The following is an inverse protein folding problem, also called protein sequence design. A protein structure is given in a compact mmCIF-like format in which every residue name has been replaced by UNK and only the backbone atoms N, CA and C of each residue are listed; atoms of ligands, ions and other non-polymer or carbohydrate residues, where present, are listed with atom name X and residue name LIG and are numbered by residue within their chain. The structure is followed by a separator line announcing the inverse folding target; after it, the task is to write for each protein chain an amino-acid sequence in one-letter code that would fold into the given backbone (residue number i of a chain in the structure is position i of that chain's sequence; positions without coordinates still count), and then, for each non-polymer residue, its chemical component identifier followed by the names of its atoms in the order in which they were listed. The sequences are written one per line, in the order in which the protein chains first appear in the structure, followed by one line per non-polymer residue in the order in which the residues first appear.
data_IF_339384535654
#
_entry.id   IF_339384535654
#
_cell.length_a   1.000
_cell.length_b   1.000
_cell.length_c   1.000
_cell.angle_alpha   90.00
_cell.angle_beta   90.00
_cell.angle_gamma   90.00
#
_symmetry.space_group_name_H-M   'P 1'
#
loop_
_entity.id
_entity.type
_entity.pdbx_description
1 polymer ?
#
# COMPACT_ATOMS: atom_id res chain seq x y z
N UNK A 1 -8.26 -10.73 -15.49
CA UNK A 1 -7.65 -9.56 -15.74
C UNK A 1 -8.36 -8.68 -16.66
N UNK A 2 -8.15 -7.15 -16.24
CA UNK A 2 -9.23 -6.22 -17.02
C UNK A 2 -8.11 -6.77 -18.48
N UNK A 3 -9.26 -6.62 -19.54
CA UNK A 3 -8.49 -7.15 -20.93
C UNK A 3 -7.61 -6.15 -20.98
N UNK A 4 -6.92 -7.21 -22.10
CA UNK A 4 -5.61 -6.70 -22.69
C UNK A 4 -4.74 -5.60 -23.02
N UNK A 5 -5.39 -4.07 -22.57
CA UNK A 5 -4.41 -3.28 -22.97
C UNK A 5 -4.41 -2.02 -21.41
N UNK A 6 -4.68 -2.58 -20.46
CA UNK A 6 -4.06 -2.20 -19.53
C UNK A 6 -2.97 -1.88 -18.69
N UNK A 7 -2.27 -1.34 -18.61
CA UNK A 7 -0.55 -1.33 -18.00
C UNK A 7 -0.58 -2.20 -16.90
N UNK A 8 -0.15 -3.03 -16.09
CA UNK A 8 -0.09 -3.95 -15.04
C UNK A 8 0.42 -2.68 -13.97
N UNK A 9 -0.59 -2.57 -12.76
CA UNK A 9 -0.10 -1.58 -11.53
C UNK A 9 0.48 -2.47 -10.68
N UNK A 10 1.73 -1.56 -9.86
CA UNK A 10 2.58 -1.98 -8.89
C UNK A 10 2.58 -1.55 -8.11
N UNK A 11 2.40 -2.48 -6.90
CA UNK A 11 2.69 -1.49 -5.64
C UNK A 11 3.94 -2.01 -4.98
N UNK A 12 4.55 -0.44 -4.72
CA UNK A 12 5.70 -0.34 -3.98
C UNK A 12 5.45 -0.22 -2.68
N UNK A 13 6.24 -1.21 -2.02
CA UNK A 13 5.97 -1.22 -0.43
C UNK A 13 7.47 -0.57 0.16
N UNK A 14 7.47 -0.52 1.02
CA UNK A 14 8.79 -0.26 1.75
C UNK A 14 9.04 1.17 2.86
N UNK A 15 9.75 1.35 3.62
CA UNK A 15 10.48 2.87 4.36
C UNK A 15 10.18 4.05 3.35
N UNK A 16 9.33 4.82 4.48
CA UNK A 16 9.24 6.00 3.87
C UNK A 16 9.14 7.12 4.77
N UNK A 17 9.61 7.19 6.04
CA UNK A 17 10.13 7.92 7.27
C UNK A 17 11.14 9.20 6.89
N UNK A 18 12.16 8.61 6.03
CA UNK A 18 12.86 9.62 6.09
C UNK A 18 13.18 10.31 4.66
N UNK A 19 13.50 11.46 4.44
CA UNK A 19 13.75 11.52 3.04
C UNK A 19 14.53 10.45 1.88
N UNK A 20 15.85 10.33 2.43
CA UNK A 20 16.36 9.29 1.55
C UNK A 20 15.39 7.72 1.53
N UNK A 21 14.86 7.27 2.14
CA UNK A 21 13.69 6.37 2.30
C UNK A 21 12.79 6.70 1.32
N UNK A 22 12.21 8.27 0.94
CA UNK A 22 11.18 8.59 0.26
C UNK A 22 11.78 8.46 -1.20
N UNK A 23 12.86 8.82 -1.20
CA UNK A 23 13.69 9.30 -2.47
C UNK A 23 14.28 8.03 -3.01
N UNK A 24 14.36 6.94 -2.28
CA UNK A 24 14.44 5.44 -2.70
C UNK A 24 13.51 4.87 -3.45
N UNK A 25 12.44 4.77 -2.45
CA UNK A 25 11.36 4.53 -3.41
C UNK A 25 10.40 5.20 -3.98
N UNK A 26 10.91 6.32 -4.47
CA UNK A 26 10.67 7.17 -5.76
C UNK A 26 11.10 6.97 -6.69
N UNK A 27 12.51 6.68 -6.98
CA UNK A 27 13.64 5.74 -7.75
C UNK A 27 12.75 4.78 -8.29
N UNK A 28 12.43 3.44 -7.37
CA UNK A 28 11.81 2.60 -7.79
C UNK A 28 10.68 2.63 -8.61
N UNK A 29 9.59 3.57 -8.58
CA UNK A 29 8.77 3.96 -8.60
C UNK A 29 8.42 4.31 -10.06
N UNK A 30 9.74 5.46 -10.08
CA UNK A 30 9.91 6.40 -11.45
C UNK A 30 10.21 4.96 -12.60
N UNK A 31 11.04 4.23 -12.13
CA UNK A 31 12.13 3.45 -13.07
C UNK A 31 10.91 2.40 -13.47
N UNK A 32 9.85 2.02 -12.85
CA UNK A 32 8.97 0.84 -12.76
C UNK A 32 8.09 1.62 -14.10
N UNK A 33 7.84 2.96 -13.83
CA UNK A 33 6.53 3.85 -14.46
C UNK A 33 7.62 4.45 -16.11
N UNK A 34 8.75 4.30 -16.33
CA UNK A 34 9.88 4.71 -16.85
C UNK A 34 9.80 3.12 -17.91
N UNK A 35 9.72 1.74 -17.24
CA UNK A 35 9.50 0.71 -17.95
C UNK A 35 7.77 0.06 -18.57
N UNK A 36 6.98 1.14 -18.18
CA UNK A 36 5.80 0.49 -18.79
C UNK A 36 4.64 0.02 -17.83
N UNK A 37 5.19 0.22 -16.98
CA UNK A 37 4.13 0.17 -15.74
C UNK A 37 3.65 0.85 -14.77
N UNK A 38 2.01 0.77 -14.18
CA UNK A 38 1.04 1.79 -13.35
C UNK A 38 1.88 1.45 -12.17
N UNK A 39 2.06 2.57 -11.54
CA UNK A 39 2.57 2.60 -10.27
C UNK A 39 1.59 3.06 -9.19
N UNK A 40 1.54 2.75 -8.05
CA UNK A 40 0.98 2.48 -6.23
C UNK A 40 2.21 3.40 -5.71
N UNK A 41 2.28 3.88 -5.25
CA UNK A 41 3.67 4.56 -4.48
C UNK A 41 2.83 5.38 -2.91
N UNK A 42 2.56 4.80 -2.10
CA UNK A 42 1.75 4.83 -0.73
C UNK A 42 1.88 6.60 0.16
N UNK A 43 3.03 7.14 -0.42
CA UNK A 43 3.47 8.10 -0.12
C UNK A 43 2.98 9.17 -1.35
N UNK A 44 3.14 8.81 -1.95
CA UNK A 44 3.06 9.98 -3.41
C UNK A 44 1.43 9.91 -3.80
N UNK A 45 0.66 8.74 -3.86
CA UNK A 45 -0.94 8.72 -4.66
C UNK A 45 -1.74 8.19 -3.18
N UNK A 46 -1.35 8.19 -2.19
CA UNK A 46 -2.17 7.91 -1.11
C UNK A 46 -3.11 9.03 -0.51
N UNK A 47 -3.08 9.07 1.28
CA UNK A 47 -3.66 10.09 1.83
C UNK A 47 -2.67 10.70 2.48
N UNK A 48 -2.87 12.75 2.24
CA UNK A 48 -2.27 13.15 3.04
C UNK A 48 -2.65 13.32 4.59
N UNK A 49 -2.58 12.40 5.64
CA UNK A 49 -2.94 12.03 6.63
C UNK A 49 -2.78 13.31 7.15
N UNK A 50 -1.88 14.55 7.93
CA UNK A 50 -1.91 15.95 8.52
C UNK A 50 -2.92 16.85 7.86
N UNK A 51 -3.22 16.55 7.00
CA UNK A 51 -4.39 17.38 5.84
C UNK A 51 -5.72 16.93 6.64
N UNK A 52 -6.27 15.96 6.48
CA UNK A 52 -7.45 15.69 7.14
C UNK A 52 -7.38 15.71 8.25
N UNK A 53 -6.58 15.28 9.32
CA UNK A 53 -6.29 15.60 10.58
C UNK A 53 -7.24 16.73 11.33
N UNK A 54 -6.52 17.55 10.28
CA UNK A 54 -6.37 19.22 11.03
C UNK A 54 -8.03 19.52 10.83
N UNK A 55 -8.31 18.81 9.43
CA UNK A 55 -10.31 19.35 8.98
C UNK A 55 -10.99 18.52 10.18
N UNK A 56 -10.85 17.40 10.45
CA UNK A 56 -11.33 16.50 11.51
C UNK A 56 -11.37 17.46 13.17
N UNK A 57 -10.24 17.54 13.30
CA UNK A 57 -10.55 18.55 14.69
C UNK A 57 -10.95 19.71 14.80
N UNK A 58 -10.92 20.22 13.43
CA UNK A 58 -11.58 22.24 12.89
C UNK A 58 -13.38 21.80 13.51
N UNK A 59 -13.67 20.16 12.74
CA UNK A 59 -15.05 19.73 13.13
C UNK A 59 -15.41 19.46 14.68
N UNK A 60 -14.05 19.33 15.34
CA UNK A 60 -14.78 19.26 17.08
C UNK A 60 -14.59 17.64 17.36
N UNK A 61 -14.09 16.85 16.11
CA UNK A 61 -13.42 15.61 16.91
C UNK A 61 -12.29 15.38 18.11
N UNK A 62 -12.37 15.22 18.90
CA UNK A 62 -11.20 14.84 19.88
C UNK A 62 -10.48 14.13 18.78
N UNK A 63 -8.75 14.67 19.03
CA UNK A 63 -7.78 14.45 18.20
C UNK A 63 -7.26 12.94 18.23
N UNK A 64 -7.10 12.12 19.56
CA UNK A 64 -6.96 10.47 19.32
C UNK A 64 -8.08 10.23 18.67
N UNK A 65 -9.38 10.14 18.53
CA UNK A 65 -10.35 10.10 17.72
C UNK A 65 -10.36 9.99 16.36
N UNK A 66 -10.03 11.24 15.92
CA UNK A 66 -9.66 11.60 14.41
C UNK A 66 -8.66 10.50 14.40
N UNK A 67 -7.50 10.59 14.78
CA UNK A 67 -5.94 10.03 14.32
C UNK A 67 -6.82 8.64 14.19
N UNK A 68 -7.41 7.39 14.76
CA UNK A 68 -8.26 6.76 14.74
C UNK A 68 -8.86 6.71 13.48
N UNK A 69 -9.76 7.08 13.23
CA UNK A 69 -10.52 7.32 11.86
C UNK A 69 -9.89 7.47 10.68
N UNK A 70 -8.58 8.14 11.21
CA UNK A 70 -7.16 7.87 9.68
C UNK A 70 -6.76 6.99 9.68
N UNK A 71 -6.16 6.33 10.85
CA UNK A 71 -5.48 4.73 10.92
C UNK A 71 -6.23 4.04 10.54
N UNK A 72 -7.91 4.06 10.69
CA UNK A 72 -8.52 2.62 9.63
C UNK A 72 -8.62 3.01 7.83
N UNK A 73 -8.83 4.43 8.22
CA UNK A 73 -8.80 5.03 6.42
C UNK A 73 -7.85 4.37 5.54
N UNK A 74 -6.45 4.86 6.07
CA UNK A 74 -4.87 4.30 6.01
C UNK A 74 -5.04 2.75 5.49
N UNK A 75 -5.27 2.04 6.66
CA UNK A 75 -5.38 0.46 6.38
C UNK A 75 -6.37 0.47 5.19
N UNK A 76 -7.58 1.01 5.73
CA UNK A 76 -8.53 0.22 4.27
C UNK A 76 -8.64 0.52 2.94
N UNK A 77 -7.38 1.45 2.34
CA UNK A 77 -7.33 2.46 1.67
C UNK A 77 -6.17 0.99 0.71
N UNK A 78 -4.89 0.88 1.98
CA UNK A 78 -3.82 0.32 1.47
C UNK A 78 -4.04 -1.02 0.89
N UNK A 79 -5.17 -1.68 2.11
CA UNK A 79 -5.79 -3.14 2.02
C UNK A 79 -6.30 -3.06 0.16
N UNK A 80 -7.44 -1.98 -0.10
CA UNK A 80 -7.92 -1.63 -1.25
C UNK A 80 -7.19 -1.81 -2.68
N UNK A 81 -6.27 -1.28 -2.13
CA UNK A 81 -4.70 -1.30 -3.34
C UNK A 81 -4.47 -2.26 -3.62
N UNK A 82 -3.95 -2.81 -2.45
CA UNK A 82 -3.10 -3.97 -2.36
C UNK A 82 -3.57 -5.18 -3.08
N UNK A 83 -5.10 -5.42 -2.46
CA UNK A 83 -6.42 -6.62 -2.42
C UNK A 83 -6.61 -6.29 -4.24
N UNK A 84 -6.95 -5.46 -4.59
CA UNK A 84 -7.84 -4.91 -6.15
C UNK A 84 -7.20 -4.62 -6.74
N UNK A 85 -6.48 -3.30 -6.65
CA UNK A 85 -6.09 -2.40 -7.98
C UNK A 85 -4.63 -2.54 -8.26
N UNK A 86 -3.48 -3.53 -7.26
CA UNK A 86 -2.09 -4.10 -8.18
C UNK A 86 -2.58 -4.73 -8.43
N UNK A 87 -1.60 -5.55 -9.56
CA UNK A 87 -1.53 -7.12 -9.67
C UNK A 87 -0.17 -7.66 -9.30
N UNK A 88 0.68 -6.63 -9.06
CA UNK A 88 2.11 -7.15 -8.90
C UNK A 88 3.05 -6.04 -7.48
N UNK A 89 4.13 -6.52 -6.52
CA UNK A 89 4.23 -6.12 -5.63
C UNK A 89 5.66 -5.84 -5.81
N UNK A 90 6.48 -4.78 -5.70
CA UNK A 90 8.07 -4.40 -5.49
C UNK A 90 7.71 -4.27 -3.80
N UNK A 91 8.73 -4.84 -3.11
CA UNK A 91 9.16 -4.48 -1.68
C UNK A 91 10.91 -4.13 -1.28
N UNK A 92 10.84 -3.23 -1.03
CA UNK A 92 12.30 -2.74 -0.58
C UNK A 92 11.88 -3.35 0.63
N UNK A 93 12.89 -3.91 1.52
CA UNK A 93 13.46 -4.73 2.36
C UNK A 93 14.95 -4.39 3.06
N UNK A 94 15.44 -2.89 2.97
CA UNK A 94 16.36 -2.07 3.16
C UNK A 94 15.53 -1.92 4.50
N UNK A 95 16.63 -1.67 5.82
CA UNK A 95 16.43 -1.10 7.08
C UNK A 95 17.31 -2.17 8.01
N UNK A 96 17.94 -1.64 9.35
CA UNK A 96 18.21 -2.50 10.07
C UNK A 96 17.07 -3.87 10.61
N UNK A 97 15.97 -3.17 10.73
CA UNK A 97 14.80 -4.24 10.79
C UNK A 97 13.59 -3.70 9.59
N UNK A 98 13.79 -4.50 8.91
CA UNK A 98 12.28 -4.40 7.53
C UNK A 98 11.20 -3.60 8.19
N UNK A 99 10.98 -2.48 7.66
CA UNK A 99 9.38 -1.83 7.94
C UNK A 99 8.22 -2.53 7.58
N UNK A 100 7.49 -2.19 9.13
CA UNK A 100 6.50 -3.37 9.70
C UNK A 100 5.15 -3.46 8.80
N UNK A 101 4.70 -2.19 8.28
CA UNK A 101 3.83 -1.87 7.15
C UNK A 101 4.20 -2.62 5.98
N UNK A 102 5.32 -2.69 5.04
CA UNK A 102 6.24 -3.21 3.95
C UNK A 102 5.78 -4.82 4.31
N UNK A 103 6.32 -5.20 5.85
CA UNK A 103 6.09 -6.78 5.88
C UNK A 103 4.84 -7.02 5.77
N UNK A 104 3.50 -6.43 6.71
CA UNK A 104 2.42 -6.77 6.51
C UNK A 104 1.87 -6.91 5.38
N UNK A 105 2.34 -5.86 4.52
CA UNK A 105 1.69 -5.82 3.18
C UNK A 105 2.55 -6.98 1.79
N UNK A 106 3.80 -7.11 2.14
CA UNK A 106 3.99 -8.51 1.50
C UNK A 106 3.60 -9.54 1.77
N UNK A 107 3.12 -10.04 3.02
CA UNK A 107 2.29 -11.54 3.44
C UNK A 107 1.20 -11.22 3.12
N UNK A 108 0.40 -9.94 2.62
CA UNK A 108 -1.05 -9.94 1.70
C UNK A 108 -0.50 -10.18 0.71
N UNK A 109 0.19 -9.79 -0.36
CA UNK A 109 0.11 -10.17 -1.38
C UNK A 109 0.78 -11.59 -1.73
N UNK A 110 1.98 -11.63 -0.76
CA UNK A 110 2.10 -13.70 -0.76
C UNK A 110 0.95 -14.56 -0.79
N UNK A 111 -0.36 -14.05 0.36
CA UNK A 111 -1.15 -14.87 0.53
C UNK A 111 -2.25 -15.18 -0.72
N UNK A 112 -2.13 -13.58 -1.25
CA UNK A 112 -3.24 -13.27 -2.65
C UNK A 112 -2.34 -14.06 -4.18
N UNK A 113 -1.08 -14.33 -4.12
CA UNK A 113 -0.60 -15.32 -4.48
C UNK A 113 0.27 -13.94 -5.45
N UNK A 114 -0.02 -12.59 -5.24
CA UNK A 114 0.72 -12.08 -6.50
C UNK A 114 1.98 -12.06 -6.65
N UNK A 115 2.70 -11.42 -7.58
CA UNK A 115 4.06 -11.63 -8.04
C UNK A 115 4.91 -10.53 -6.90
N UNK A 116 5.69 -11.05 -6.68
CA UNK A 116 6.32 -10.68 -5.45
C UNK A 116 7.44 -10.49 -5.56
N UNK A 117 8.57 -9.49 -5.74
CA UNK A 117 10.00 -9.35 -5.78
C UNK A 117 10.21 -8.18 -4.60
N UNK A 118 11.17 -8.88 -4.02
CA UNK A 118 12.12 -7.99 -3.05
C UNK A 118 13.61 -7.16 -3.76
N UNK A 119 14.01 -5.93 -3.42
CA UNK A 119 14.90 -5.54 -3.75
C UNK A 119 15.54 -4.62 -2.16
N UNK A 120 16.73 -5.38 -1.82
CA UNK A 120 17.96 -5.00 -0.94
C UNK A 120 18.97 -5.06 -0.94
N UNK A 121 19.57 -3.47 -0.53
CA UNK A 121 21.07 -2.75 -1.16
C UNK A 121 21.21 -2.74 0.47
N UNK A 122 21.08 -3.59 1.19
CA UNK A 122 21.79 -2.88 2.56
C UNK A 122 22.83 -4.11 3.47
N UNK A 123 23.98 -3.37 3.26
CA UNK A 123 25.24 -4.16 3.69
C UNK A 123 25.22 -4.64 5.16
N UNK A 124 24.45 -3.92 6.32
CA UNK A 124 24.45 -4.32 7.47
C UNK A 124 24.17 -5.61 7.87
N UNK A 125 23.36 -6.34 6.82
CA UNK A 125 22.96 -7.82 6.46
C UNK A 125 23.75 -8.54 6.48
N UNK A 126 24.80 -7.96 6.04
CA UNK A 126 26.43 -9.16 5.47
C UNK A 126 27.03 -8.82 6.86
N UNK A 127 26.97 -7.81 8.07
CA UNK A 127 27.90 -7.48 9.09
C UNK A 127 26.99 -8.28 10.59
N UNK A 128 25.56 -8.13 10.69
CA UNK A 128 24.72 -8.49 11.77
C UNK A 128 23.52 -9.16 11.94
N UNK A 129 23.37 -9.93 10.62
CA UNK A 129 22.61 -11.47 10.81
C UNK A 129 21.53 -11.41 9.52
N UNK A 130 21.02 -12.45 9.14
CA UNK A 130 20.09 -12.94 8.49
C UNK A 130 18.76 -12.46 8.89
N UNK A 131 18.05 -11.82 7.41
CA UNK A 131 16.26 -11.39 7.14
C UNK A 131 15.79 -12.63 8.07
N UNK A 132 14.74 -12.28 9.08
CA UNK A 132 13.69 -13.37 9.32
C UNK A 132 13.47 -14.33 7.88
N UNK A 133 13.44 -15.40 8.60
CA UNK A 133 13.15 -16.80 7.62
C UNK A 133 12.06 -16.94 6.98
N UNK A 134 10.52 -16.03 7.45
CA UNK A 134 9.40 -15.42 7.21
C UNK A 134 9.37 -14.52 6.23
N UNK A 135 10.50 -13.62 6.31
CA UNK A 135 10.85 -12.76 5.08
C UNK A 135 11.15 -12.91 3.97
N UNK A 136 12.04 -13.96 4.05
CA UNK A 136 12.86 -14.08 2.53
C UNK A 136 12.47 -15.55 2.17
N UNK A 137 11.26 -16.38 3.08
CA UNK A 137 10.45 -17.13 2.65
C UNK A 137 9.39 -17.07 1.77
N UNK A 138 8.90 -15.51 1.48
CA UNK A 138 7.91 -15.21 1.25
C UNK A 138 8.31 -14.64 -0.59
N UNK A 139 9.61 -14.36 -0.83
CA UNK A 139 10.34 -13.87 -2.05
C UNK A 139 11.11 -15.16 -2.64
N UNK A 140 10.81 -16.39 -2.10
CA UNK A 140 12.06 -17.76 -2.26
C UNK A 140 13.61 -17.80 -2.59
N UNK A 141 13.84 -16.77 -1.11
CA UNK A 141 15.19 -16.38 -1.11
C UNK A 141 15.97 -15.85 -1.80
N UNK A 142 15.22 -15.10 -2.93
CA UNK A 142 15.75 -14.21 -3.57
C UNK A 142 15.48 -12.61 -3.40
N UNK A 143 16.67 -12.12 -3.70
CA UNK A 143 16.36 -10.68 -4.06
C UNK A 143 17.30 -9.62 -4.65
N UNK A 144 16.79 -8.29 -5.25
CA UNK A 144 17.66 -7.99 -6.05
C UNK A 144 18.83 -6.69 -5.53
N UNK A 145 19.65 -6.78 -5.80
CA UNK A 145 20.48 -5.78 -5.06
C UNK A 145 20.78 -4.11 -5.49
N UNK A 146 20.06 -4.10 -7.20
CA UNK A 146 20.25 -3.08 -7.82
C UNK A 146 19.08 -2.65 -8.81
N UNK A 147 18.44 -1.34 -8.26
CA UNK A 147 17.13 -0.65 -8.72
C UNK A 147 16.87 -1.32 -10.45
N UNK A 148 18.18 -1.05 -11.08
CA UNK A 148 17.64 -1.09 -12.74
C UNK A 148 17.23 -2.52 -13.33
N UNK A 149 17.88 -3.09 -11.99
CA UNK A 149 17.16 -4.99 -12.25
C UNK A 149 15.91 -5.05 -11.91
N UNK A 150 14.97 -4.44 -11.19
CA UNK A 150 13.87 -4.25 -10.58
C UNK A 150 12.87 -4.74 -12.08
N UNK A 151 12.63 -3.96 -12.96
CA UNK A 151 11.87 -4.02 -13.94
C UNK A 151 11.43 -5.26 -14.54
N UNK A 152 12.87 -5.85 -14.99
CA UNK A 152 13.30 -7.16 -15.68
C UNK A 152 12.91 -8.68 -14.78
N UNK A 153 13.04 -8.35 -13.62
CA UNK A 153 12.75 -9.31 -12.94
C UNK A 153 11.12 -9.51 -12.11
N UNK A 154 10.71 -8.31 -11.96
CA UNK A 154 8.83 -8.05 -11.96
C UNK A 154 8.66 -8.94 -13.13
N UNK A 155 9.22 -8.23 -14.41
CA UNK A 155 8.78 -9.14 -15.56
C UNK A 155 8.65 -10.82 -15.66
N UNK A 156 10.20 -10.62 -15.10
CA UNK A 156 9.82 -12.80 -15.10
C UNK A 156 9.37 -13.07 -14.17
N UNK A 157 9.08 -12.31 -12.77
CA UNK A 157 7.63 -12.98 -11.79
C UNK A 157 6.33 -13.06 -12.36
N UNK A 158 5.85 -12.16 -13.36
CA UNK A 158 5.12 -12.14 -13.57
C UNK A 158 4.21 -12.68 -14.60
N UNK A 159 5.47 -13.34 -15.33
CA UNK A 159 5.72 -14.37 -16.71
C UNK A 159 5.31 -15.54 -15.95
N UNK A 160 5.78 -16.01 -14.97
CA UNK A 160 5.88 -17.27 -14.21
C UNK A 160 4.82 -17.77 -13.87
N UNK A 161 3.40 -16.83 -13.17
CA UNK A 161 2.34 -17.02 -12.72
C UNK A 161 1.74 -17.30 -13.56
N UNK A 162 0.92 -18.75 -13.17
CA UNK A 162 0.14 -19.40 -13.83
C UNK A 162 -1.32 -17.88 -13.78
N UNK A 163 -1.77 -18.65 -14.86
CA UNK A 163 -3.20 -18.04 -15.05
C UNK A 163 -3.90 -17.50 -13.94
N UNK A 164 -4.08 -16.84 -13.19
CA UNK A 164 -4.98 -17.03 -12.26
C UNK A 164 -6.19 -16.83 -12.72
N UNK A 165 -7.56 -17.07 -12.17
CA UNK A 165 -8.70 -17.00 -12.17
C UNK A 165 -8.80 -15.37 -11.37
N UNK A 166 -9.75 -14.57 -12.10
CA UNK A 166 -10.20 -13.48 -11.37
C UNK A 166 -10.75 -13.27 -10.08
N UNK A 167 -9.84 -12.66 -9.07
CA UNK A 167 -10.37 -12.51 -7.45
C UNK A 167 -11.70 -12.40 -7.55
N UNK A 168 -12.24 -13.13 -6.88
CA UNK A 168 -13.81 -12.67 -6.39
C UNK A 168 -13.96 -12.18 -4.79
N UNK A 169 -13.82 -10.96 -4.83
CA UNK A 169 -13.95 -10.65 -3.60
C UNK A 169 -14.95 -11.29 -2.30
N UNK A 170 -15.98 -12.04 -2.99
CA UNK A 170 -16.52 -12.62 -2.32
C UNK A 170 -16.58 -13.78 -1.17
N UNK A 171 -15.62 -14.26 -1.90
CA UNK A 171 -14.54 -15.72 -1.06
C UNK A 171 -13.78 -15.21 -0.26
N UNK A 172 -13.31 -14.10 -0.44
CA UNK A 172 -12.17 -13.60 0.51
C UNK A 172 -12.42 -13.12 2.56
N UNK A 173 -11.95 -13.13 3.45
CA UNK A 173 -12.75 -13.31 4.66
C UNK A 173 -13.50 -12.03 5.18
N UNK A 174 -14.75 -11.62 5.63
CA UNK A 174 -15.43 -10.98 5.70
C UNK A 174 -14.91 -9.19 6.05
N UNK A 175 -13.81 -9.61 7.16
CA UNK A 175 -12.91 -8.31 7.28
C UNK A 175 -12.26 -7.75 6.23
N UNK A 176 -11.77 -8.55 5.15
CA UNK A 176 -10.94 -8.37 4.25
C UNK A 176 -12.15 -7.53 3.25
N UNK A 177 -13.41 -8.37 2.73
CA UNK A 177 -14.32 -7.41 2.13
C UNK A 177 -14.96 -5.97 2.56
N UNK A 178 -14.64 -5.73 4.06
CA UNK A 178 -14.92 -4.83 4.78
C UNK A 178 -14.06 -3.82 4.73
N UNK A 179 -12.79 -3.92 4.98
CA UNK A 179 -11.78 -3.33 4.41
C UNK A 179 -11.55 -2.68 3.17
N UNK A 180 -11.85 -3.63 1.70
CA UNK A 180 -12.31 -3.39 0.69
C UNK A 180 -13.14 -2.58 0.10
N UNK A 181 -14.19 -2.58 1.00
CA UNK A 181 -15.46 -1.64 0.48
C UNK A 181 -14.99 -0.54 1.17
N UNK A 182 -14.38 -0.46 2.07
CA UNK A 182 -14.28 0.96 2.55
C UNK A 182 -13.09 1.63 2.15
N UNK A 183 -11.91 1.09 1.31
CA UNK A 183 -10.75 1.29 0.70
C UNK A 183 -11.05 1.81 -0.80
N UNK A 184 -12.25 1.08 -1.59
CA UNK A 184 -12.69 1.34 -2.33
C UNK A 184 -13.50 2.82 -2.66
N UNK A 185 -14.37 3.26 -1.54
CA UNK A 185 -15.20 4.58 -1.46
C UNK A 185 -13.44 5.23 -1.10
N UNK A 186 -13.05 5.10 -0.22
CA UNK A 186 -11.98 6.23 -0.21
C UNK A 186 -10.87 6.66 -1.61
N UNK A 187 -10.75 5.79 -2.21
CA UNK A 187 -10.30 5.53 -3.34
C UNK A 187 -10.63 6.32 -4.47
N UNK A 188 -12.23 6.09 -5.02
CA UNK A 188 -12.77 6.64 -5.54
C UNK A 188 -13.19 7.96 -5.11
N UNK A 189 -13.20 8.98 -3.79
CA UNK A 189 -12.92 10.05 -3.53
C UNK A 189 -12.06 10.49 -3.78
N UNK A 190 -10.69 10.07 -3.82
CA UNK A 190 -9.15 10.26 -4.05
C UNK A 190 -9.03 10.75 -5.73
N UNK A 191 -9.57 9.90 -6.37
CA UNK A 191 -9.48 10.07 -7.77
C UNK A 191 -10.43 11.05 -8.63
N UNK A 192 -11.47 11.80 -7.78
CA UNK A 192 -12.35 12.64 -8.51
C UNK A 192 -11.52 13.83 -8.45
N UNK A 193 -12.20 14.20 -9.73
CA UNK A 193 -11.72 15.93 -10.45
C UNK A 193 -11.74 16.75 -8.76
N UNK A 194 -10.35 17.38 -8.86
CA UNK A 194 -10.00 18.37 -7.85
C UNK A 194 -9.86 17.92 -6.27
N UNK A 195 -10.36 16.15 -5.72
CA UNK A 195 -9.92 16.03 -4.84
C UNK A 195 -8.98 15.86 -3.99
N UNK A 196 -7.47 15.95 -4.88
CA UNK A 196 -6.20 15.87 -4.51
C UNK A 196 -5.94 17.11 -3.79
N UNK A 197 -6.89 18.16 -3.48
CA UNK A 197 -7.25 19.30 -2.56
C UNK A 197 -7.77 20.12 -2.05
N UNK A 198 -8.66 18.69 -1.72
CA UNK A 198 -10.21 18.78 -1.28
C UNK A 198 -10.05 17.81 -0.20
N UNK A 199 -9.49 18.42 1.10
CA UNK A 199 -9.56 17.94 2.34
C UNK A 199 -10.60 17.57 2.89
N UNK A 200 -11.30 18.83 3.40
CA UNK A 200 -12.74 18.59 3.54
C UNK A 200 -13.85 17.75 2.77
N UNK A 201 -13.73 17.21 1.54
CA UNK A 201 -14.29 16.01 0.87
C UNK A 201 -13.52 14.64 1.30
N UNK A 202 -12.63 14.73 1.67
CA UNK A 202 -11.77 13.81 2.20
C UNK A 202 -11.99 13.47 3.19
N UNK A 203 -12.39 14.41 4.62
CA UNK A 203 -12.43 14.43 5.24
C UNK A 203 -13.50 13.44 5.97
N UNK A 204 -14.92 14.46 4.93
CA UNK A 204 -16.15 13.93 5.02
C UNK A 204 -16.29 12.53 4.73
N UNK A 205 -15.61 11.96 3.59
CA UNK A 205 -15.53 10.78 3.53
C UNK A 205 -14.99 9.61 4.69
N UNK A 206 -13.98 9.94 4.85
CA UNK A 206 -13.61 9.44 6.37
C UNK A 206 -13.98 9.21 7.56
N UNK A 207 -15.19 10.05 7.89
CA UNK A 207 -15.93 10.68 8.82
C UNK A 207 -17.40 9.81 8.82
N UNK A 208 -17.79 9.62 7.48
CA UNK A 208 -19.13 8.70 6.83
C UNK A 208 -18.80 7.57 7.38
N UNK A 209 -17.21 6.94 6.64
CA UNK A 209 -16.94 5.22 6.88
C UNK A 209 -16.61 5.02 8.12
N UNK A 210 -16.09 5.83 9.12
CA UNK A 210 -15.36 5.92 10.32
C UNK A 210 -15.79 5.99 11.64
N UNK A 211 -16.45 7.37 11.70
CA UNK A 211 -16.74 7.96 13.25
C UNK A 211 -18.38 7.10 13.17
N UNK A 212 -17.91 6.63 14.70
CA UNK A 212 -19.16 6.16 15.36
C UNK A 212 -20.65 7.44 14.97
N UNK A 213 -21.75 5.70 14.94
CA UNK A 213 -22.65 6.51 14.50
C UNK A 213 -23.83 7.16 15.54
N UNK A 214 -22.93 7.13 16.97
CA UNK A 214 -23.74 8.52 17.67
C UNK A 214 -22.29 8.94 18.59
N UNK A 215 -22.92 10.67 18.24
CA UNK A 215 -22.19 11.48 19.12
C UNK A 215 -21.96 11.69 20.31
N UNK A 216 -23.19 10.75 20.82
CA UNK A 216 -23.70 10.99 22.08
C UNK A 216 -22.79 10.28 23.28
N UNK A 217 -22.08 8.63 22.89
CA UNK A 217 -21.38 8.45 23.43
C UNK A 217 -20.28 8.84 23.83
N UNK A 218 -19.45 9.89 23.15
CA UNK A 218 -18.57 10.60 23.35
C UNK A 218 -18.14 11.22 24.64
N UNK A 219 -19.36 11.86 25.75
CA UNK A 219 -19.04 12.75 26.59
C UNK A 219 -19.57 11.66 28.37
N UNK A 220 -19.38 10.49 27.81
CA UNK A 220 -19.56 9.30 29.07
C UNK A 220 -18.14 8.92 29.52
#
# INVERSE_FOLDING_TARGET
MKHSNEQIRVYCAGPLFNRSERQEMTSIADLLSDSGYSVYLPHRDGMEFRLVLDVLVERNWDAPMAAQFLHEAIFALDVYQLVIECEAMVWNLNGRTPDEGAVSEAAMAWMLGKPLIAYQDDVRSLIQGRVNPLLVGMIDFESIDQIEQIPSALSVAIMQQDLRPELQVSLLPSKVQAAVKSGRVLWEALCAEGAQEDNEMIASVVEDLFAPNDRSTLLA
#
